data_IF_903492357388
#
_entry.id   IF_903492357388
#
_cell.length_a   1.000
_cell.length_b   1.000
_cell.length_c   1.000
_cell.angle_alpha   90.00
_cell.angle_beta   90.00
_cell.angle_gamma   90.00
#
_symmetry.space_group_name_H-M   'P 1'
#
loop_
_entity.id
_entity.type
_entity.pdbx_description
1 polymer ?
#
# COMPACT_ATOMS: atom_id res chain seq x y z
N UNK A 1 51.63 -1.49 22.47
CA UNK A 1 50.89 -1.61 20.87
C UNK A 1 51.84 -0.70 19.93
N UNK A 2 51.92 -1.18 18.84
CA UNK A 2 52.76 -0.57 17.65
C UNK A 2 51.89 0.75 16.86
N UNK A 3 52.40 1.76 17.09
CA UNK A 3 51.61 2.89 16.07
C UNK A 3 51.17 2.59 15.28
N UNK A 4 51.50 1.55 14.22
CA UNK A 4 50.82 1.33 13.19
C UNK A 4 49.40 0.39 13.41
N UNK A 5 49.48 -0.73 14.45
CA UNK A 5 48.11 -1.25 15.12
C UNK A 5 46.78 0.00 15.37
N UNK A 6 47.62 0.77 16.02
CA UNK A 6 46.67 2.11 16.44
C UNK A 6 45.54 2.57 15.24
N UNK A 7 46.65 3.18 14.30
CA UNK A 7 45.96 3.49 12.79
C UNK A 7 45.13 2.47 12.35
N UNK A 8 45.23 1.51 12.11
CA UNK A 8 44.09 0.47 11.35
C UNK A 8 42.93 0.13 12.57
N UNK A 9 43.35 0.10 14.00
CA UNK A 9 41.89 0.19 14.46
C UNK A 9 40.75 1.25 14.42
N UNK A 10 41.44 3.08 14.26
CA UNK A 10 41.11 3.81 13.86
C UNK A 10 40.28 4.15 12.94
N UNK A 11 41.02 3.28 11.38
CA UNK A 11 40.43 3.37 10.25
C UNK A 11 38.98 2.61 10.47
N UNK A 12 39.15 1.26 10.83
CA UNK A 12 38.41 -0.01 11.23
C UNK A 12 37.05 0.70 11.98
N UNK A 13 37.21 1.03 12.81
CA UNK A 13 35.84 2.11 13.61
C UNK A 13 35.13 2.99 13.19
N UNK A 14 36.14 3.91 11.93
CA UNK A 14 35.31 4.64 11.41
C UNK A 14 34.54 4.13 10.01
N UNK A 15 34.70 3.10 9.10
CA UNK A 15 34.28 2.23 8.51
C UNK A 15 33.03 2.08 8.96
N UNK A 16 33.37 1.32 10.21
CA UNK A 16 31.80 0.86 10.97
C UNK A 16 31.07 1.22 11.06
N UNK A 17 31.36 2.98 11.89
CA UNK A 17 30.34 3.87 12.30
C UNK A 17 29.85 4.06 11.06
N UNK A 18 30.52 4.54 9.85
CA UNK A 18 30.14 5.18 8.60
C UNK A 18 29.25 4.51 7.60
N UNK A 19 29.31 3.03 8.00
CA UNK A 19 28.06 1.65 7.21
C UNK A 19 26.92 1.89 8.29
N UNK A 20 26.92 2.17 9.98
CA UNK A 20 25.80 1.87 10.42
C UNK A 20 24.97 3.26 10.08
N UNK A 21 25.54 4.51 10.08
CA UNK A 21 24.55 5.22 9.61
C UNK A 21 23.59 5.17 8.27
N UNK A 22 24.89 4.70 6.97
CA UNK A 22 24.20 4.69 5.80
C UNK A 22 23.01 3.87 5.63
N UNK A 23 22.20 3.05 6.12
CA UNK A 23 20.98 2.21 5.98
C UNK A 23 19.72 2.69 6.11
N UNK A 24 19.71 4.13 5.55
CA UNK A 24 18.08 4.39 5.91
C UNK A 24 17.40 3.65 4.79
N UNK A 25 17.70 3.34 3.73
CA UNK A 25 17.20 2.17 2.76
C UNK A 25 15.99 0.67 3.35
N UNK A 26 16.98 0.22 4.47
CA UNK A 26 16.50 -1.29 5.27
C UNK A 26 15.66 -0.92 5.84
N UNK A 27 15.52 -0.06 6.80
CA UNK A 27 14.31 0.10 7.85
C UNK A 27 12.67 0.66 7.08
N UNK A 28 13.03 1.11 6.05
CA UNK A 28 11.79 1.71 5.15
C UNK A 28 10.55 0.29 4.61
N UNK A 29 11.90 -0.63 4.14
CA UNK A 29 11.50 -1.80 3.76
C UNK A 29 10.45 -2.65 4.94
N UNK A 30 10.85 -2.65 6.17
CA UNK A 30 10.17 -3.14 7.29
C UNK A 30 8.65 -2.90 7.49
N UNK A 31 9.18 -1.56 7.03
CA UNK A 31 7.19 -0.62 7.50
C UNK A 31 6.42 -1.31 6.67
N UNK A 32 6.84 -0.98 5.21
CA UNK A 32 5.81 -1.42 3.95
C UNK A 32 5.47 -3.00 4.53
N UNK A 33 6.25 -3.95 4.84
CA UNK A 33 6.03 -5.44 5.26
C UNK A 33 4.90 -5.29 6.30
N UNK A 34 5.06 -4.64 7.21
CA UNK A 34 3.86 -4.28 8.40
C UNK A 34 2.80 -4.40 8.00
N UNK A 35 2.89 -3.63 6.58
CA UNK A 35 0.98 -3.17 6.07
C UNK A 35 0.43 -4.35 5.41
N UNK A 36 1.19 -5.50 4.86
CA UNK A 36 0.58 -6.81 4.14
C UNK A 36 0.73 -7.95 4.97
N UNK A 37 -0.12 -7.86 5.11
CA UNK A 37 -0.52 -9.60 6.14
C UNK A 37 -0.82 -10.61 4.85
N UNK A 38 -0.06 -11.35 4.63
CA UNK A 38 -0.25 -12.32 4.12
C UNK A 38 -0.10 -13.79 4.54
N UNK A 39 -0.96 -14.24 3.66
CA UNK A 39 -1.56 -15.79 4.35
C UNK A 39 -0.65 -16.86 4.23
N UNK A 40 0.38 -16.63 3.97
CA UNK A 40 1.54 -17.77 4.04
C UNK A 40 1.54 -18.99 3.32
N UNK A 41 1.25 -19.93 3.91
CA UNK A 41 1.26 -21.53 3.27
C UNK A 41 -0.74 -22.09 3.40
N UNK A 42 -1.32 -21.07 3.75
CA UNK A 42 -2.87 -21.48 3.85
C UNK A 42 -3.61 -20.59 2.90
N UNK A 43 -3.07 -20.27 2.03
CA UNK A 43 -3.94 -18.99 0.61
C UNK A 43 -5.03 -19.69 -0.27
N UNK A 44 -5.12 -21.13 -0.14
CA UNK A 44 -5.89 -21.86 -0.81
C UNK A 44 -7.32 -21.86 0.30
N UNK A 45 -7.31 -21.68 1.45
CA UNK A 45 -8.09 -21.37 2.55
C UNK A 45 -8.90 -19.91 2.26
N UNK A 46 -8.33 -19.07 1.59
CA UNK A 46 -8.72 -17.33 1.92
C UNK A 46 -10.37 -17.66 0.94
N UNK A 47 -11.50 -17.13 1.98
CA UNK A 47 -12.55 -17.04 1.79
C UNK A 47 -13.16 -16.72 -0.03
N UNK A 48 -12.30 -15.51 -0.69
CA UNK A 48 -12.48 -15.05 -1.41
C UNK A 48 -11.38 -15.18 -2.96
N UNK A 49 -10.80 -16.29 -2.48
CA UNK A 49 -9.31 -16.54 -2.95
C UNK A 49 -8.09 -15.88 -2.64
N UNK A 50 -7.02 -15.66 -3.39
CA UNK A 50 -6.29 -14.63 -3.22
C UNK A 50 -5.47 -14.46 -4.30
N UNK A 51 -4.35 -12.83 -4.10
CA UNK A 51 -3.73 -12.80 -5.15
C UNK A 51 -2.13 -12.21 -4.65
N UNK A 52 -1.23 -12.11 -5.68
CA UNK A 52 -0.08 -11.06 -5.05
C UNK A 52 0.14 -10.10 -4.64
N UNK A 53 0.10 -9.24 -3.54
CA UNK A 53 0.40 -8.06 -3.26
C UNK A 53 1.49 -6.90 -4.28
N UNK A 54 0.44 -6.15 -5.30
CA UNK A 54 1.54 -5.28 -5.68
C UNK A 54 2.69 -4.22 -5.05
N UNK A 55 2.26 -4.38 -3.45
CA UNK A 55 2.67 -3.07 -2.51
C UNK A 55 3.94 -4.45 -2.38
N UNK A 56 3.79 -5.54 -1.95
CA UNK A 56 5.03 -6.31 -1.14
C UNK A 56 5.46 -7.54 -2.08
N UNK A 57 4.50 -7.69 -2.68
CA UNK A 57 5.17 -8.93 -3.79
C UNK A 57 4.96 -10.39 -2.92
N UNK A 58 3.75 -10.32 -2.17
CA UNK A 58 3.66 -12.02 -1.55
C UNK A 58 1.93 -12.48 -1.51
N UNK A 59 1.72 -13.43 -1.38
CA UNK A 59 0.06 -13.82 -1.43
C UNK A 59 -0.52 -13.22 -0.54
N UNK A 60 -1.73 -12.71 -0.67
CA UNK A 60 -2.81 -11.93 0.19
C UNK A 60 -4.22 -12.42 -0.38
N UNK A 61 -4.68 -13.17 0.93
CA UNK A 61 -6.48 -13.04 0.60
C UNK A 61 -6.97 -11.99 -0.01
N UNK A 62 -7.80 -12.04 -1.20
CA UNK A 62 -8.43 -11.36 -1.86
C UNK A 62 -10.13 -10.83 -1.02
N UNK A 63 -10.38 -9.39 -0.99
CA UNK A 63 -11.39 -8.95 0.09
C UNK A 63 -12.75 -9.46 -0.34
N UNK A 64 -13.39 -9.52 0.30
CA UNK A 64 -15.12 -9.88 0.56
C UNK A 64 -15.81 -8.64 0.01
N UNK A 65 -17.17 -8.87 -0.17
CA UNK A 65 -18.27 -7.93 -0.34
C UNK A 65 -18.24 -6.71 0.88
N UNK A 66 -17.75 -5.82 0.76
CA UNK A 66 -18.68 -4.47 1.51
C UNK A 66 -17.22 -4.88 2.87
N UNK A 67 -15.80 -5.34 2.52
CA UNK A 67 -15.10 -4.76 3.14
C UNK A 67 -14.34 -3.85 2.21
N UNK A 68 -13.11 -3.19 3.20
CA UNK A 68 -12.54 -2.25 3.09
C UNK A 68 -11.41 -2.87 1.62
N UNK A 69 -11.46 -1.96 0.49
CA UNK A 69 -10.70 -2.06 -0.70
C UNK A 69 -9.96 -0.82 -1.30
N UNK A 70 -8.65 -1.30 -2.22
CA UNK A 70 -8.27 0.06 -2.63
C UNK A 70 -7.09 0.19 -2.08
N UNK A 71 -6.61 1.85 -1.83
CA UNK A 71 -5.40 2.68 -1.45
C UNK A 71 -4.12 2.51 -2.33
N UNK A 72 -3.47 3.64 -1.95
CA UNK A 72 -1.65 3.42 -3.02
C UNK A 72 -1.18 1.81 -3.07
N UNK A 73 -1.16 1.64 -4.67
CA UNK A 73 -1.04 0.31 -4.99
C UNK A 73 -1.55 -0.68 -4.21
N UNK A 74 -2.80 -0.47 -3.82
CA UNK A 74 -3.88 -2.01 -3.44
C UNK A 74 -3.89 -2.29 -2.09
N UNK A 75 -3.04 -0.82 -1.64
CA UNK A 75 -2.51 -1.50 0.33
C UNK A 75 -4.02 -1.78 1.45
N UNK A 76 -5.07 -0.94 1.12
CA UNK A 76 -5.59 -1.51 1.34
C UNK A 76 -6.96 -3.20 1.27
N UNK A 77 -6.48 -3.51 0.18
CA UNK A 77 -6.88 -4.80 -0.43
C UNK A 77 -8.09 -5.25 -1.75
N UNK A 78 -7.31 -6.26 -2.54
CA UNK A 78 -8.09 -6.23 -4.04
C UNK A 78 -9.17 -7.06 -3.57
N UNK A 79 -10.11 -6.76 -4.02
CA UNK A 79 -11.78 -7.28 -4.39
C UNK A 79 -11.83 -8.97 -4.92
N UNK A 80 -12.37 -9.63 -4.33
CA UNK A 80 -12.61 -11.20 -4.54
C UNK A 80 -12.86 -11.14 -5.90
N UNK A 81 -12.87 -12.01 -6.96
CA UNK A 81 -13.31 -12.36 -8.56
C UNK A 81 -15.39 -12.13 -8.11
N UNK A 82 -15.50 -11.46 -9.52
CA UNK A 82 -16.89 -10.60 -9.12
C UNK A 82 -17.15 -9.39 -9.14
N UNK A 83 -16.30 -9.03 -7.79
CA UNK A 83 -16.19 -7.60 -7.03
C UNK A 83 -15.56 -6.32 -7.92
N UNK A 84 -16.11 -5.14 -7.40
CA UNK A 84 -15.38 -4.01 -7.76
C UNK A 84 -15.01 -3.14 -6.66
N UNK A 85 -13.78 -2.61 -6.63
CA UNK A 85 -13.55 -1.64 -5.71
C UNK A 85 -14.55 -0.59 -5.86
N UNK A 86 -15.35 0.02 -5.28
CA UNK A 86 -15.56 1.45 -5.20
C UNK A 86 -15.97 2.05 -3.87
N UNK A 87 -15.58 3.34 -3.51
CA UNK A 87 -15.16 4.02 -2.54
C UNK A 87 -14.88 3.54 -1.71
N UNK A 88 -13.86 2.83 -1.75
CA UNK A 88 -12.92 1.79 -0.72
C UNK A 88 -13.73 0.85 -0.26
N UNK A 89 -14.66 0.01 -0.81
CA UNK A 89 -14.95 -1.25 -0.57
C UNK A 89 -15.63 -1.91 -1.75
N UNK A 90 -15.91 -3.45 -1.69
CA UNK A 90 -15.92 -4.19 -2.41
C UNK A 90 -17.44 -4.43 -3.04
N UNK A 91 -17.56 -3.85 -4.08
CA UNK A 91 -19.65 -3.62 -4.49
C UNK A 91 -20.04 -5.20 -5.71
N UNK A 92 -20.74 -5.54 -6.10
CA UNK A 92 -21.20 -6.84 -6.44
C UNK A 92 -21.38 -7.78 -5.79
N UNK A 93 -20.97 -8.65 -6.85
CA UNK A 93 -21.25 -10.68 -6.06
C UNK A 93 -20.03 -10.85 -6.26
N UNK A 94 -19.53 -11.71 -5.19
CA UNK A 94 -18.30 -12.63 -4.78
C UNK A 94 -19.08 -14.04 -6.16
N UNK A 95 -17.79 -14.61 -6.65
CA UNK A 95 -18.14 -15.62 -7.58
C UNK A 95 -17.87 -16.88 -6.20
N UNK A 96 -17.33 -17.56 -5.80
CA UNK A 96 -16.94 -18.21 -4.48
C UNK A 96 -17.94 -18.62 -3.85
N UNK A 97 -18.46 -17.16 -3.11
CA UNK A 97 -19.58 -17.67 -1.88
C UNK A 97 -21.07 -17.33 -2.44
N UNK A 98 -20.95 -16.23 -3.47
CA UNK A 98 -22.11 -15.82 -4.16
C UNK A 98 -23.01 -14.64 -3.35
N UNK A 99 -22.24 -14.21 -2.08
CA UNK A 99 -22.64 -13.43 -1.50
C UNK A 99 -22.47 -11.72 -1.94
N UNK A 100 -23.28 -10.80 -1.81
CA UNK A 100 -23.61 -9.14 -2.88
C UNK A 100 -23.27 -8.38 -1.79
N UNK A 101 -22.68 -7.11 -2.52
CA UNK A 101 -22.77 -6.34 -1.73
C UNK A 101 -23.31 -4.90 -2.66
N UNK A 102 -23.61 -4.35 -2.19
CA UNK A 102 -24.36 -3.16 -3.16
C UNK A 102 -24.75 -1.60 -2.25
N UNK A 103 -23.37 -1.00 -2.80
CA UNK A 103 -23.86 0.34 -2.32
C UNK A 103 -23.43 1.13 -3.66
N UNK A 104 -24.19 2.41 -3.36
CA UNK A 104 -23.79 3.60 -3.85
C UNK A 104 -23.45 4.76 -3.32
N UNK A 105 -22.10 4.79 -4.08
CA UNK A 105 -21.08 6.00 -3.74
C UNK A 105 -22.15 7.78 -4.17
N UNK A 106 -21.99 8.51 -3.20
CA UNK A 106 -22.77 9.54 -3.29
C UNK A 106 -21.59 10.26 -4.48
N UNK A 107 -22.03 11.03 -4.79
CA UNK A 107 -21.19 11.73 -6.21
C UNK A 107 -20.07 12.35 -5.15
N UNK A 108 -18.75 12.40 -5.84
CA UNK A 108 -17.77 13.19 -5.26
C UNK A 108 -18.06 14.66 -5.09
N UNK A 109 -18.58 15.11 -4.45
CA UNK A 109 -18.87 16.58 -4.72
C UNK A 109 -17.99 17.60 -4.12
N UNK A 110 -16.73 16.83 -4.40
CA UNK A 110 -15.34 17.79 -4.04
C UNK A 110 -14.99 17.70 -5.63
N UNK A 111 -14.94 17.27 -6.47
CA UNK A 111 -14.31 17.77 -7.61
C UNK A 111 -15.59 19.21 -8.61
N UNK A 112 -16.89 19.39 -8.15
CA UNK A 112 -17.55 20.24 -8.46
C UNK A 112 -16.80 21.48 -7.93
N UNK A 113 -16.38 21.86 -6.75
CA UNK A 113 -15.96 22.81 -5.84
C UNK A 113 -14.46 23.47 -6.13
N UNK A 114 -13.50 22.37 -7.10
CA UNK A 114 -12.34 22.93 -7.39
C UNK A 114 -12.29 22.96 -8.87
N UNK A 115 -12.95 22.61 -9.40
CA UNK A 115 -13.29 23.48 -11.27
C UNK A 115 -13.93 24.91 -11.28
N UNK A 116 -15.09 25.24 -10.43
CA UNK A 116 -15.70 26.49 -9.77
C UNK A 116 -14.54 27.14 -9.82
N UNK A 117 -13.41 27.28 -8.56
CA UNK A 117 -12.33 27.97 -8.13
C UNK A 117 -11.40 28.36 -9.04
N UNK A 118 -11.23 27.75 -10.50
CA UNK A 118 -10.80 28.15 -11.43
C UNK A 118 -11.24 28.98 -12.45
N UNK A 119 -12.65 29.12 -12.47
CA UNK A 119 -13.36 30.08 -13.44
C UNK A 119 -13.43 31.44 -12.75
N UNK A 120 -13.21 31.60 -11.67
CA UNK A 120 -13.17 33.14 -11.10
C UNK A 120 -12.03 33.51 -11.23
N UNK A 121 -10.79 32.98 -10.85
CA UNK A 121 -9.49 33.72 -10.77
C UNK A 121 -8.96 34.16 -12.47
N UNK A 122 -9.55 34.27 -13.39
CA UNK A 122 -8.84 34.90 -14.41
C UNK A 122 -9.44 36.55 -14.54
N UNK A 123 -8.23 37.83 -14.24
CA UNK A 123 -8.60 38.63 -14.15
C UNK A 123 -8.96 39.03 -15.85
N UNK A 124 -10.21 39.74 -15.71
CA UNK A 124 -10.31 40.39 -17.54
C UNK A 124 -9.35 41.46 -17.64
N UNK A 125 -8.42 41.00 -18.81
CA UNK A 125 -7.85 42.27 -19.40
C UNK A 125 -8.82 43.21 -19.67
N UNK A 126 -8.44 44.49 -19.56
CA UNK A 126 -8.91 45.93 -19.53
C UNK A 126 -8.09 46.53 -20.38
#
# INVERSE_FOLDING_TARGET
MSSQSTYVLMLLSFIFLSCSFAHPFIRQREDVRQACDGCGYDCDKCKYGYTISALCGVPVCKRGPGEICGGPSESWGVCGDGLICSCNKCIGCSVEELECYSHTCPPHLSLETRHSDAYYRFPTAK
#
